data_IF_239630016812
#
_entry.id   IF_239630016812
#
_cell.length_a   1.000
_cell.length_b   1.000
_cell.length_c   1.000
_cell.angle_alpha   90.00
_cell.angle_beta   90.00
_cell.angle_gamma   90.00
#
_symmetry.space_group_name_H-M   'P 1'
#
loop_
_entity.id
_entity.type
_entity.pdbx_description
1 polymer ?
#
# COMPACT_ATOMS: atom_id res chain seq x y z
N UNK A 1 13.26 -20.02 4.60
CA UNK A 1 12.28 -19.04 5.43
C UNK A 1 12.53 -18.76 6.88
N UNK A 2 13.10 -17.25 7.51
CA UNK A 2 12.57 -16.72 8.79
C UNK A 2 11.74 -15.98 9.14
N UNK A 3 10.88 -16.59 9.56
CA UNK A 3 10.23 -15.13 10.12
C UNK A 3 10.37 -14.48 11.52
N UNK A 4 10.40 -13.34 11.60
CA UNK A 4 10.71 -12.31 12.58
C UNK A 4 9.55 -12.15 13.18
N UNK A 5 9.57 -12.52 14.90
CA UNK A 5 8.98 -12.11 15.88
C UNK A 5 9.50 -11.04 16.72
N UNK A 6 10.41 -11.22 16.98
CA UNK A 6 11.30 -10.19 18.16
C UNK A 6 11.25 -8.63 17.88
N UNK A 7 10.60 -8.28 19.09
CA UNK A 7 10.76 -6.41 18.70
C UNK A 7 12.11 -5.71 18.15
N UNK A 8 13.38 -6.64 18.60
CA UNK A 8 14.48 -6.26 18.94
C UNK A 8 14.88 -6.33 17.18
N UNK A 9 14.51 -7.12 16.37
CA UNK A 9 14.77 -7.93 15.24
C UNK A 9 14.01 -7.08 14.39
N UNK A 10 12.89 -6.96 14.21
CA UNK A 10 11.93 -6.06 13.54
C UNK A 10 12.44 -4.45 13.44
N UNK A 11 12.93 -3.85 14.71
CA UNK A 11 13.45 -2.96 15.29
C UNK A 11 14.83 -2.88 13.90
N UNK A 12 15.24 -3.44 14.17
CA UNK A 12 16.76 -3.58 13.30
C UNK A 12 16.46 -3.57 12.02
N UNK A 13 15.52 -4.26 11.45
CA UNK A 13 15.30 -4.79 10.14
C UNK A 13 14.82 -3.05 9.71
N UNK A 14 13.91 -2.39 10.23
CA UNK A 14 13.48 -0.76 10.00
C UNK A 14 14.83 -0.07 9.69
N UNK A 15 15.90 -0.55 9.90
CA UNK A 15 17.22 0.61 9.72
C UNK A 15 17.32 0.13 8.47
N UNK A 16 17.85 -1.07 8.22
CA UNK A 16 18.22 -1.93 6.98
C UNK A 16 17.08 -1.46 5.80
N UNK A 17 15.85 -1.71 5.60
CA UNK A 17 15.20 -1.21 4.79
C UNK A 17 14.53 0.17 4.66
N UNK A 18 15.05 0.95 5.47
CA UNK A 18 15.25 2.11 5.09
C UNK A 18 16.67 2.69 4.35
N UNK A 19 17.52 2.14 4.25
CA UNK A 19 18.96 2.37 3.40
C UNK A 19 18.33 1.82 1.71
N UNK A 20 17.56 0.87 2.00
CA UNK A 20 17.05 0.39 0.65
C UNK A 20 15.82 1.06 -0.04
N UNK A 21 15.69 2.55 0.44
CA UNK A 21 14.89 3.15 -0.02
C UNK A 21 15.16 3.02 -1.55
N UNK A 22 14.17 3.65 -2.55
CA UNK A 22 13.10 3.26 -2.66
C UNK A 22 12.32 2.06 -2.96
N UNK A 23 13.44 1.09 -3.20
CA UNK A 23 13.11 -0.23 -3.45
C UNK A 23 11.87 -1.18 -2.22
N UNK A 24 12.11 -0.52 -1.21
CA UNK A 24 11.68 -1.61 0.09
C UNK A 24 10.86 -0.82 0.73
N UNK A 25 10.09 0.55 0.01
CA UNK A 25 8.97 1.46 0.31
C UNK A 25 7.67 0.63 1.15
N UNK A 26 7.24 -0.06 0.75
CA UNK A 26 5.85 -0.72 0.50
C UNK A 26 6.07 -1.74 2.44
N UNK A 27 7.22 -2.94 2.30
CA UNK A 27 7.62 -3.62 2.87
C UNK A 27 8.06 -2.83 4.30
N UNK A 28 8.87 -1.49 4.17
CA UNK A 28 8.92 -0.81 5.41
C UNK A 28 7.80 -0.33 6.00
N UNK A 29 6.50 -0.22 4.83
CA UNK A 29 5.03 0.82 5.63
C UNK A 29 4.85 -0.45 6.31
N UNK A 30 4.61 -1.79 5.95
CA UNK A 30 4.32 -3.09 6.34
C UNK A 30 5.09 -3.36 7.83
N UNK A 31 6.08 -3.11 8.00
CA UNK A 31 6.80 -3.47 9.42
C UNK A 31 6.86 -2.40 10.24
N UNK A 32 6.37 -1.23 9.45
CA UNK A 32 6.14 0.30 10.83
C UNK A 32 4.78 -0.38 11.37
N UNK A 33 3.57 -0.65 10.38
CA UNK A 33 2.55 -1.32 10.89
C UNK A 33 2.57 -2.13 11.92
N UNK A 34 3.49 -3.57 12.05
CA UNK A 34 3.62 -4.75 12.43
C UNK A 34 4.64 -3.85 14.31
N UNK A 35 5.29 -3.32 13.91
CA UNK A 35 5.59 -2.34 14.85
C UNK A 35 5.13 -1.70 15.81
N UNK A 36 4.05 -0.95 15.41
CA UNK A 36 2.67 -0.37 16.10
C UNK A 36 1.53 -0.87 16.63
N UNK A 37 0.66 -1.25 16.46
CA UNK A 37 -0.39 -1.99 16.48
C UNK A 37 -0.74 -3.21 15.81
N UNK A 38 -0.55 -3.56 14.94
CA UNK A 38 -0.39 -4.52 14.08
C UNK A 38 -2.01 -5.28 13.73
N UNK A 39 -2.98 -4.20 13.60
CA UNK A 39 -4.46 -4.39 13.41
C UNK A 39 -4.90 -5.29 12.69
N UNK A 40 -3.69 -5.54 11.16
CA UNK A 40 -4.12 -6.23 9.81
C UNK A 40 -3.33 -7.60 9.87
N UNK A 41 -2.60 -8.15 11.23
CA UNK A 41 -1.92 -9.28 11.65
C UNK A 41 -0.77 -9.61 10.32
N UNK A 42 -0.34 -8.35 9.82
CA UNK A 42 0.92 -8.70 9.21
C UNK A 42 2.07 -9.79 9.50
N UNK A 43 2.63 -9.93 8.95
CA UNK A 43 3.94 -11.19 9.16
C UNK A 43 4.86 -10.20 8.38
N UNK A 44 6.06 -10.70 9.17
CA UNK A 44 7.59 -10.55 8.17
C UNK A 44 8.60 -11.64 8.20
N UNK A 45 9.23 -12.16 7.03
CA UNK A 45 9.70 -13.09 6.66
C UNK A 45 11.01 -12.65 5.84
N UNK A 46 11.87 -13.09 5.83
CA UNK A 46 13.52 -13.26 4.97
C UNK A 46 13.81 -14.13 4.70
N UNK A 47 15.12 -14.35 3.81
CA UNK A 47 15.97 -15.58 3.27
C UNK A 47 16.68 -15.72 4.22
N UNK A 48 17.84 -14.69 5.05
CA UNK A 48 18.22 -15.51 6.04
C UNK A 48 18.50 -13.92 7.16
N UNK A 49 19.16 -14.21 8.21
CA UNK A 49 18.69 -13.15 9.77
C UNK A 49 20.42 -13.09 10.10
N UNK A 50 21.01 -12.13 10.38
CA UNK A 50 20.61 -11.01 10.44
C UNK A 50 21.04 -10.09 9.18
N UNK A 51 21.61 -10.49 8.52
CA UNK A 51 21.77 -10.27 6.68
C UNK A 51 20.92 -10.56 5.87
N UNK A 52 20.08 -10.30 4.96
CA UNK A 52 19.00 -10.87 4.24
C UNK A 52 19.00 -9.98 2.75
N UNK A 53 18.53 -10.98 1.90
CA UNK A 53 18.86 -10.21 0.51
C UNK A 53 16.72 -10.17 -0.51
N UNK A 54 16.47 -10.71 0.16
CA UNK A 54 14.60 -10.33 0.42
C UNK A 54 14.01 -10.36 1.60
N UNK A 55 12.79 -9.58 1.47
CA UNK A 55 12.41 -9.68 2.76
C UNK A 55 10.53 -9.54 2.38
N UNK A 56 9.66 -10.06 2.67
CA UNK A 56 8.05 -10.53 2.24
C UNK A 56 7.53 -10.10 3.34
N UNK A 57 6.60 -9.24 3.49
CA UNK A 57 5.78 -8.58 4.34
C UNK A 57 4.10 -9.13 4.18
N UNK A 58 3.68 -9.85 4.34
CA UNK A 58 2.31 -10.82 4.21
C UNK A 58 1.08 -10.63 5.32
N UNK A 59 0.50 -10.76 5.22
CA UNK A 59 -1.18 -10.99 5.97
C UNK A 59 -0.73 -12.48 6.76
N UNK A 60 -0.84 -12.47 8.18
CA UNK A 60 -1.17 -14.26 8.60
C UNK A 60 -2.58 -14.62 8.13
N UNK A 61 -3.18 -15.68 7.48
CA UNK A 61 -4.23 -16.16 7.33
C UNK A 61 -4.34 -17.10 8.94
N UNK A 62 -5.55 -16.32 9.76
CA UNK A 62 -5.73 -17.20 10.66
C UNK A 62 -7.42 -17.62 10.19
N UNK A 63 -7.72 -18.46 10.59
CA UNK A 63 -8.97 -19.23 10.42
C UNK A 63 -9.71 -18.76 11.65
N UNK A 64 -10.45 -17.53 11.09
CA UNK A 64 -11.23 -16.64 12.15
C UNK A 64 -11.05 -15.61 12.97
N UNK A 65 -10.03 -14.87 12.17
CA UNK A 65 -9.83 -13.15 12.11
C UNK A 65 -10.89 -12.58 11.54
N UNK A 66 -11.26 -11.15 11.82
CA UNK A 66 -12.15 -10.43 11.69
C UNK A 66 -11.84 -9.85 10.09
N UNK A 67 -11.30 -10.46 9.45
CA UNK A 67 -10.13 -10.17 8.08
C UNK A 67 -10.51 -11.32 7.15
N UNK A 68 -11.16 -12.29 7.21
CA UNK A 68 -11.58 -13.14 6.52
C UNK A 68 -11.60 -12.57 4.86
N UNK A 69 -12.57 -11.99 4.69
CA UNK A 69 -12.95 -11.08 3.65
C UNK A 69 -11.74 -10.22 2.75
N UNK A 70 -10.67 -9.92 3.23
CA UNK A 70 -9.74 -9.02 2.58
C UNK A 70 -8.43 -9.52 1.73
N UNK A 71 -8.70 -9.76 0.35
CA UNK A 71 -7.66 -10.64 -0.21
C UNK A 71 -6.41 -10.32 0.56
N UNK A 72 -5.39 -11.58 0.70
CA UNK A 72 -4.12 -11.36 1.38
C UNK A 72 -3.53 -10.53 -0.01
N UNK A 73 -2.88 -9.57 0.97
CA UNK A 73 -1.74 -9.02 0.03
C UNK A 73 -0.50 -9.36 0.56
N UNK A 74 0.86 -9.76 -0.48
CA UNK A 74 2.03 -9.88 -0.13
C UNK A 74 3.68 -8.93 -0.83
N UNK A 75 3.56 -7.96 -0.01
CA UNK A 75 4.66 -6.68 -0.47
C UNK A 75 6.04 -7.51 -0.19
N UNK A 76 7.04 -7.35 -1.80
CA UNK A 76 8.06 -7.83 -1.86
C UNK A 76 9.20 -6.93 -1.94
N UNK A 77 10.14 -7.25 -1.23
CA UNK A 77 11.60 -6.16 -1.76
C UNK A 77 12.67 -7.48 -1.63
N UNK A 78 13.04 -7.02 -2.82
CA UNK A 78 14.06 -8.27 -3.63
C UNK A 78 15.66 -7.59 -4.09
N UNK A 79 16.60 -7.82 -3.53
CA UNK A 79 17.99 -7.67 -3.96
C UNK A 79 18.49 -9.11 -5.07
N UNK A 80 18.01 -9.90 -5.08
CA UNK A 80 18.61 -11.19 -5.53
C UNK A 80 17.60 -12.09 -5.91
N UNK A 81 17.53 -12.90 -7.34
CA UNK A 81 16.65 -13.06 -8.03
C UNK A 81 16.39 -14.72 -7.42
N UNK A 82 17.44 -15.62 -6.94
CA UNK A 82 17.37 -16.77 -6.47
C UNK A 82 17.24 -16.47 -4.36
N UNK A 83 17.29 -15.51 -4.29
CA UNK A 83 16.65 -15.40 -2.94
C UNK A 83 15.23 -15.36 -3.09
N UNK A 84 14.37 -14.62 -4.07
CA UNK A 84 13.41 -14.36 -3.70
C UNK A 84 12.64 -15.87 -4.62
N UNK A 85 13.29 -16.55 -5.34
CA UNK A 85 12.91 -17.83 -5.56
C UNK A 85 12.91 -18.67 -4.96
N UNK A 86 13.83 -18.97 -3.88
CA UNK A 86 13.67 -19.89 -2.63
C UNK A 86 12.55 -19.30 -1.48
N UNK A 87 12.51 -17.85 -1.24
CA UNK A 87 11.42 -17.56 -0.49
C UNK A 87 9.81 -18.46 -0.87
N UNK A 88 9.62 -18.01 -2.23
CA UNK A 88 7.93 -17.90 -2.68
C UNK A 88 8.28 -19.35 -3.27
N UNK A 89 9.34 -20.69 -2.92
CA UNK A 89 9.03 -21.40 -3.09
C UNK A 89 8.84 -22.52 -1.81
N UNK A 90 9.08 -21.78 -0.52
CA UNK A 90 9.03 -22.47 0.82
C UNK A 90 7.59 -23.02 0.82
N UNK A 91 7.27 -23.51 1.39
CA UNK A 91 5.93 -24.46 1.87
C UNK A 91 5.05 -23.89 3.03
N UNK A 92 6.09 -22.92 3.60
CA UNK A 92 5.11 -22.16 4.57
C UNK A 92 4.52 -20.85 4.30
N UNK A 93 5.10 -20.07 3.10
CA UNK A 93 4.38 -19.57 1.95
C UNK A 93 2.95 -20.02 1.53
N UNK A 94 1.83 -19.49 1.56
CA UNK A 94 0.32 -20.43 1.26
C UNK A 94 0.10 -19.57 0.27
N UNK A 95 0.68 -20.10 -1.37
CA UNK A 95 -0.31 -19.58 -2.17
C UNK A 95 -1.68 -20.26 -2.33
N UNK A 96 -2.82 -20.01 -2.42
CA UNK A 96 -3.88 -19.52 -3.17
C UNK A 96 -4.73 -18.72 -4.11
N UNK A 97 -6.32 -19.42 -4.68
CA UNK A 97 -6.76 -18.28 -5.32
C UNK A 97 -6.67 -16.99 -4.52
N UNK A 98 -6.80 -15.60 -5.31
CA UNK A 98 -7.40 -14.35 -4.53
C UNK A 98 -5.98 -13.76 -4.23
N UNK A 99 -5.02 -14.12 -3.67
CA UNK A 99 -3.40 -14.11 -3.45
C UNK A 99 -3.26 -13.15 -4.31
N UNK A 100 -2.46 -11.70 -3.85
CA UNK A 100 -2.26 -10.70 -4.39
C UNK A 100 -0.77 -10.30 -3.95
N UNK A 101 0.06 -10.34 -4.99
CA UNK A 101 1.78 -9.87 -5.10
C UNK A 101 1.92 -8.59 -5.00
N UNK A 102 2.40 -7.70 -5.05
CA UNK A 102 3.11 -6.29 -4.99
C UNK A 102 4.61 -6.67 -5.16
N UNK A 103 4.84 -6.40 -5.80
CA UNK A 103 6.25 -6.86 -6.87
C UNK A 103 6.96 -5.50 -7.56
N UNK A 104 8.70 -5.31 -7.56
CA UNK A 104 9.20 -4.31 -8.14
C UNK A 104 9.28 -5.05 -9.65
N UNK A 105 8.49 -4.65 -10.79
CA UNK A 105 8.21 -5.12 -12.42
C UNK A 105 9.02 -6.16 -12.81
N UNK A 106 10.37 -5.79 -12.50
CA UNK A 106 11.89 -7.01 -12.59
C UNK A 106 11.74 -8.22 -12.21
N UNK A 107 10.92 -8.24 -10.93
CA UNK A 107 10.59 -9.53 -10.36
C UNK A 107 9.31 -10.18 -10.87
N UNK A 108 8.79 -9.61 -11.39
CA UNK A 108 7.23 -10.22 -12.10
C UNK A 108 6.80 -11.72 -12.81
N UNK A 109 8.02 -11.69 -13.66
CA UNK A 109 8.35 -13.30 -14.11
C UNK A 109 8.52 -13.96 -13.58
N UNK A 110 9.49 -14.19 -12.31
CA UNK A 110 9.37 -14.94 -11.45
C UNK A 110 8.45 -15.57 -10.57
N UNK A 111 7.40 -14.84 -9.77
CA UNK A 111 5.92 -15.02 -9.23
C UNK A 111 5.41 -15.66 -10.32
N UNK A 112 5.43 -15.29 -11.60
CA UNK A 112 4.38 -15.72 -13.02
C UNK A 112 5.05 -17.49 -13.19
N UNK A 113 5.64 -17.88 -12.83
CA UNK A 113 6.58 -18.68 -12.78
C UNK A 113 6.23 -19.75 -12.06
N UNK A 114 6.57 -19.37 -10.22
CA UNK A 114 6.23 -20.20 -9.64
C UNK A 114 5.14 -20.39 -9.32
N UNK A 115 3.99 -19.35 -9.54
CA UNK A 115 2.25 -19.90 -9.35
C UNK A 115 2.36 -20.61 -10.79
N UNK A 116 2.58 -20.80 -11.87
CA UNK A 116 2.28 -21.85 -13.15
C UNK A 116 3.34 -23.18 -12.39
N UNK A 117 4.21 -23.56 -11.76
CA UNK A 117 4.67 -24.36 -10.93
C UNK A 117 3.49 -24.89 -9.84
N UNK A 118 2.98 -24.22 -9.36
CA UNK A 118 1.79 -24.77 -8.03
C UNK A 118 0.39 -25.14 -8.84
N UNK A 119 0.55 -24.72 -10.30
CA UNK A 119 -0.83 -24.78 -10.70
C UNK A 119 -2.17 -23.79 -10.64
N UNK A 120 -0.99 -22.36 -10.91
CA UNK A 120 -1.38 -21.26 -10.77
C UNK A 120 -1.56 -20.21 -11.86
N UNK A 121 -2.36 -19.27 -12.07
CA UNK A 121 -1.72 -18.72 -12.84
C UNK A 121 -1.80 -17.71 -12.70
N UNK A 122 -1.46 -15.93 -13.02
CA UNK A 122 -1.42 -14.56 -12.33
C UNK A 122 -1.96 -13.69 -13.67
N UNK A 123 -3.16 -12.45 -13.04
CA UNK A 123 -3.56 -11.57 -13.46
C UNK A 123 -2.72 -10.49 -12.85
N UNK A 124 -2.27 -9.74 -14.51
CA UNK A 124 -1.37 -8.99 -13.87
C UNK A 124 -2.16 -7.31 -14.01
N UNK A 125 -2.10 -6.46 -13.21
CA UNK A 125 -2.00 -5.11 -12.98
C UNK A 125 -0.95 -4.38 -12.88
N UNK A 126 -0.57 -3.72 -14.09
CA UNK A 126 1.63 -3.43 -13.84
C UNK A 126 1.42 -2.01 -14.27
N UNK A 127 2.61 -1.07 -14.71
CA UNK A 127 2.63 0.27 -14.86
C UNK A 127 2.49 0.82 -13.69
N UNK A 128 2.36 0.96 -12.74
CA UNK A 128 2.31 1.74 -11.42
C UNK A 128 3.67 1.69 -10.78
N UNK A 129 4.09 3.07 -10.37
CA UNK A 129 5.03 3.99 -10.13
C UNK A 129 4.83 3.97 -8.72
N UNK A 130 5.86 4.07 -7.35
CA UNK A 130 5.89 4.54 -6.52
C UNK A 130 6.74 6.01 -6.47
N UNK A 131 5.45 7.12 -5.87
CA UNK A 131 5.50 8.01 -5.74
C UNK A 131 6.29 8.59 -4.18
N UNK A 132 7.53 8.93 -3.80
CA UNK A 132 8.20 9.14 -2.24
C UNK A 132 8.81 10.47 -1.63
N UNK A 133 8.03 11.27 -0.77
CA UNK A 133 8.38 12.17 -0.43
C UNK A 133 8.90 11.92 1.04
N UNK A 134 11.02 11.93 0.58
CA UNK A 134 11.87 11.61 1.73
C UNK A 134 11.48 13.07 2.70
N UNK A 135 11.28 13.83 2.51
CA UNK A 135 11.37 15.10 3.01
C UNK A 135 10.22 16.00 3.42
N UNK A 136 8.95 15.12 4.29
CA UNK A 136 7.58 15.48 4.11
C UNK A 136 7.33 16.84 5.10
N UNK A 137 8.35 17.39 6.39
CA UNK A 137 8.22 18.64 6.55
C UNK A 137 8.56 19.60 5.78
N UNK A 138 9.17 19.12 4.01
CA UNK A 138 9.45 20.73 3.08
C UNK A 138 8.08 20.23 2.38
N UNK A 139 7.29 19.39 2.02
CA UNK A 139 6.24 19.45 1.70
C UNK A 139 5.31 20.43 1.03
N UNK A 140 5.03 20.83 -0.63
CA UNK A 140 4.84 22.12 -0.41
C UNK A 140 3.18 21.83 -0.63
N UNK A 141 2.58 23.01 0.00
CA UNK A 141 1.65 23.09 0.13
C UNK A 141 0.86 23.54 -1.22
N UNK A 142 -0.13 23.21 -1.61
CA UNK A 142 -1.08 24.12 -2.91
C UNK A 142 -1.63 25.43 -2.55
N UNK A 143 -1.12 26.42 -3.59
CA UNK A 143 -1.44 27.69 -2.91
C UNK A 143 -3.21 27.77 -2.83
N UNK A 144 -3.93 26.38 -3.45
CA UNK A 144 -5.42 26.28 -3.43
C UNK A 144 -5.63 25.66 -2.25
N UNK A 145 -6.23 26.63 -1.50
CA UNK A 145 -6.74 25.99 0.28
C UNK A 145 -8.08 25.44 -0.06
N UNK A 146 -8.49 24.23 0.48
CA UNK A 146 -10.24 23.77 0.48
C UNK A 146 -10.59 24.43 1.18
N UNK A 147 -12.09 25.56 0.80
CA UNK A 147 -12.75 26.43 1.59
C UNK A 147 -13.93 25.65 2.22
N UNK A 148 -13.88 24.54 2.00
CA UNK A 148 -15.03 23.40 2.89
C UNK A 148 -14.21 22.81 3.69
N UNK A 149 -15.36 22.72 4.70
CA UNK A 149 -14.83 21.10 5.77
C UNK A 149 -14.10 20.30 5.80
N UNK A 150 -12.82 19.78 6.54
CA UNK A 150 -12.04 18.91 6.34
C UNK A 150 -12.31 18.05 7.78
N UNK A 151 -12.99 16.60 7.05
CA UNK A 151 -13.39 15.56 8.26
C UNK A 151 -12.59 14.57 8.15
N UNK A 152 -13.30 13.03 8.61
CA UNK A 152 -12.70 12.09 8.28
C UNK A 152 -14.16 11.07 7.84
N UNK A 153 -13.50 9.48 7.00
CA UNK A 153 -14.54 9.41 6.62
C UNK A 153 -14.77 8.08 7.90
N UNK A 154 -16.17 7.36 7.22
CA UNK A 154 -16.63 6.78 8.60
C UNK A 154 -17.18 5.36 7.58
N UNK A 155 -17.38 3.98 8.38
CA UNK A 155 -17.52 2.75 7.42
C UNK A 155 -19.10 2.88 6.41
N UNK A 156 -19.63 3.79 6.84
CA UNK A 156 -21.29 3.44 5.43
C UNK A 156 -20.41 4.33 4.25
N UNK A 157 -19.57 5.31 4.38
CA UNK A 157 -18.56 6.09 2.92
C UNK A 157 -17.95 4.67 2.40
N UNK A 158 -17.82 3.30 2.64
CA UNK A 158 -17.12 2.25 1.86
C UNK A 158 -17.32 2.61 0.72
N UNK A 159 -18.44 2.05 0.64
CA UNK A 159 -19.62 1.90 -0.90
C UNK A 159 -19.19 3.42 -1.27
N UNK A 160 -19.29 4.52 -1.39
CA UNK A 160 -19.02 5.57 -1.92
C UNK A 160 -17.65 5.32 -2.59
N UNK A 161 -16.48 5.19 -1.51
CA UNK A 161 -15.32 4.98 -2.03
C UNK A 161 -14.90 3.60 -3.18
N UNK A 162 -16.05 2.56 -2.44
CA UNK A 162 -15.57 1.57 -3.96
C UNK A 162 -16.32 1.92 -5.03
N UNK A 163 -17.46 2.92 -5.54
CA UNK A 163 -17.69 3.17 -6.59
C UNK A 163 -16.88 3.89 -7.54
N UNK A 164 -16.15 4.33 -6.65
CA UNK A 164 -15.22 5.35 -8.02
C UNK A 164 -13.64 4.88 -7.31
N UNK A 165 -13.84 3.59 -7.57
CA UNK A 165 -12.43 2.81 -7.81
C UNK A 165 -12.60 1.56 -9.05
N UNK A 166 -11.66 1.96 -10.14
CA UNK A 166 -11.44 1.58 -11.74
C UNK A 166 -11.71 0.12 -11.21
N UNK A 167 -11.45 -1.05 -10.77
CA UNK A 167 -11.95 -2.29 -10.38
C UNK A 167 -12.77 -2.31 -9.23
N UNK A 168 -13.35 -1.93 -8.54
CA UNK A 168 -14.17 -1.88 -6.92
C UNK A 168 -15.08 -2.48 -7.51
N UNK A 169 -15.10 -3.97 -6.51
CA UNK A 169 -16.17 -5.18 -6.52
C UNK A 169 -16.83 -4.89 -5.31
N UNK A 170 -17.72 -5.74 -5.23
CA UNK A 170 -18.04 -6.12 -3.24
C UNK A 170 -16.91 -6.45 -2.58
N UNK A 171 -16.14 -7.00 -2.73
CA UNK A 171 -15.35 -7.34 -2.36
C UNK A 171 -14.05 -6.87 -1.76
N UNK A 172 -14.12 -5.37 -1.91
CA UNK A 172 -13.27 -4.27 -1.78
C UNK A 172 -13.97 -3.39 -0.80
N UNK A 173 -15.49 -4.10 -0.47
CA UNK A 173 -16.47 -2.71 0.40
C UNK A 173 -15.51 -2.99 2.28
N UNK A 174 -15.43 -4.62 2.47
CA UNK A 174 -14.60 -4.91 3.80
C UNK A 174 -13.44 -4.52 3.78
N UNK A 175 -12.89 -4.83 2.81
CA UNK A 175 -11.34 -3.73 2.77
C UNK A 175 -11.48 -2.26 3.05
N UNK A 176 -12.09 -1.64 2.74
CA UNK A 176 -12.37 -0.24 2.70
C UNK A 176 -12.50 0.08 4.21
N UNK A 177 -13.71 -0.54 4.56
CA UNK A 177 -14.39 -0.41 5.50
C UNK A 177 -13.15 -0.64 6.56
N UNK A 178 -12.33 -1.39 6.70
CA UNK A 178 -10.81 -1.79 7.56
C UNK A 178 -10.54 -0.49 7.37
N UNK A 179 -9.90 -0.17 6.35
CA UNK A 179 -9.23 0.58 6.18
C UNK A 179 -9.93 2.11 7.15
N UNK A 180 -10.45 2.37 6.63
CA UNK A 180 -11.69 3.56 7.37
C UNK A 180 -11.21 3.46 8.85
N UNK A 181 -11.82 2.37 9.22
CA UNK A 181 -12.01 2.00 10.61
C UNK A 181 -10.65 2.20 11.12
N UNK A 182 -9.30 1.19 10.53
CA UNK A 182 -7.88 1.27 11.61
C UNK A 182 -7.36 2.07 11.08
N UNK A 183 -7.31 3.01 9.86
CA UNK A 183 -5.77 3.59 9.12
C UNK A 183 -6.26 4.84 9.18
N UNK A 184 -5.69 5.80 9.02
CA UNK A 184 -5.38 7.53 8.84
C UNK A 184 -6.21 7.65 7.63
N UNK A 185 -7.64 8.25 7.46
CA UNK A 185 -7.91 8.78 6.58
C UNK A 185 -8.36 10.14 6.66
N UNK A 186 -8.56 11.24 5.40
CA UNK A 186 -9.33 12.74 4.94
C UNK A 186 -10.38 12.55 4.39
N UNK A 187 -11.24 13.15 4.54
CA UNK A 187 -12.07 13.73 3.75
C UNK A 187 -12.45 15.46 3.55
N UNK A 188 -12.69 15.91 2.09
CA UNK A 188 -13.77 17.53 2.97
C UNK A 188 -15.41 17.08 2.77
N UNK A 189 -15.73 17.38 3.26
CA UNK A 189 -17.62 17.68 3.43
C UNK A 189 -18.15 18.96 2.80
N UNK A 190 -19.18 19.18 1.96
CA UNK A 190 -20.05 19.56 1.17
C UNK A 190 -20.63 20.74 2.70
N UNK A 191 -21.63 21.02 2.53
CA UNK A 191 -22.51 22.07 3.41
C UNK A 191 -23.24 21.16 4.18
N UNK A 192 -23.78 20.07 3.67
CA UNK A 192 -24.62 18.84 3.73
C UNK A 192 -24.12 17.88 4.95
N UNK A 193 -22.62 18.10 4.69
CA UNK A 193 -21.58 16.48 5.13
C UNK A 193 -21.59 15.45 4.54
N UNK A 194 -21.58 15.57 3.17
CA UNK A 194 -21.31 14.52 2.04
C UNK A 194 -20.20 14.47 1.94
N UNK A 195 -19.32 13.16 1.79
CA UNK A 195 -17.52 13.92 1.35
C UNK A 195 -17.92 13.67 -0.01
N UNK A 196 -17.09 14.90 -0.46
CA UNK A 196 -17.24 14.98 -2.04
C UNK A 196 -16.01 15.18 -2.66
N UNK A 197 -14.63 14.96 -1.45
CA UNK A 197 -13.17 14.35 -1.98
C UNK A 197 -12.35 13.52 -0.59
N UNK A 198 -11.31 12.59 -1.08
CA UNK A 198 -11.21 11.69 0.00
C UNK A 198 -9.83 10.84 -0.39
N UNK A 199 -9.00 10.84 0.65
CA UNK A 199 -7.90 10.06 0.62
C UNK A 199 -7.71 9.03 2.00
N UNK A 200 -7.20 7.85 1.39
CA UNK A 200 -7.38 6.73 2.41
C UNK A 200 -5.74 6.71 2.79
N UNK A 201 -5.19 5.21 3.70
CA UNK A 201 -4.02 5.12 3.99
C UNK A 201 -4.18 3.29 3.92
N UNK A 202 -3.47 2.14 3.15
CA UNK A 202 -3.65 1.11 3.04
C UNK A 202 -2.39 0.40 4.93
N UNK A 203 -2.16 -0.61 4.48
CA UNK A 203 -2.24 -0.93 5.76
C UNK A 203 -0.16 -1.28 5.68
N UNK A 204 0.18 -0.78 4.23
CA UNK A 204 1.96 -0.66 4.07
C UNK A 204 1.51 0.69 4.39
N UNK A 205 1.15 1.67 4.77
CA UNK A 205 1.01 3.29 4.60
C UNK A 205 0.74 4.22 3.47
N UNK A 206 0.82 3.53 2.17
CA UNK A 206 0.63 3.51 1.43
C UNK A 206 -0.89 4.70 0.86
N UNK A 207 -0.46 5.95 0.50
CA UNK A 207 -1.43 7.10 -0.04
C UNK A 207 -2.77 6.55 -0.59
N UNK A 208 -3.94 5.82 -0.32
CA UNK A 208 -4.70 5.47 -1.36
C UNK A 208 -5.97 5.45 -1.78
N UNK A 209 -6.52 5.45 -2.62
CA UNK A 209 -8.01 5.66 -3.29
C UNK A 209 -8.34 7.25 -3.11
N UNK A 210 -7.35 8.42 -3.28
CA UNK A 210 -7.84 9.56 -3.56
C UNK A 210 -8.42 9.96 -4.75
N UNK A 211 -9.88 10.50 -4.32
CA UNK A 211 -10.96 10.98 -5.30
C UNK A 211 -11.30 12.21 -4.92
N UNK A 212 -11.85 13.22 -6.03
CA UNK A 212 -12.52 14.55 -6.19
C UNK A 212 -13.44 14.37 -6.66
N UNK A 213 -14.68 14.07 -6.62
CA UNK A 213 -15.91 14.27 -7.60
C UNK A 213 -16.01 15.42 -8.41
N UNK A 214 -16.54 15.07 -9.79
CA UNK A 214 -16.21 15.93 -10.88
C UNK A 214 -16.24 17.30 -10.44
N UNK A 215 -17.73 17.65 -9.82
CA UNK A 215 -17.95 19.18 -9.66
C UNK A 215 -17.31 19.66 -9.04
N UNK A 216 -16.71 19.30 -8.04
CA UNK A 216 -15.40 19.71 -6.71
C UNK A 216 -13.99 19.78 -7.58
N UNK A 217 -13.86 19.17 -8.38
CA UNK A 217 -12.02 19.12 -9.19
C UNK A 217 -11.36 20.72 -8.84
N UNK A 218 -10.05 20.64 -9.72
CA UNK A 218 -9.64 21.66 -9.47
C UNK A 218 -9.76 22.67 -8.29
N UNK A 219 -10.16 22.59 -7.36
CA UNK A 219 -9.88 23.25 -6.05
C UNK A 219 -9.36 23.06 -4.91
N UNK A 220 -8.38 22.31 -5.23
CA UNK A 220 -7.06 21.84 -3.99
C UNK A 220 -7.13 21.06 -3.49
N UNK A 221 -8.64 20.17 -2.97
CA UNK A 221 -9.17 19.14 -2.28
C UNK A 221 -8.18 18.23 -1.64
N UNK A 222 -7.86 17.33 -2.67
CA UNK A 222 -6.47 16.09 -2.44
C UNK A 222 -5.52 16.70 -2.24
N UNK A 223 -4.96 17.81 -2.65
CA UNK A 223 -3.39 18.24 -2.19
C UNK A 223 -3.77 19.03 -0.53
N UNK A 224 -4.72 19.34 -0.09
CA UNK A 224 -4.73 19.72 0.95
C UNK A 224 -5.30 18.92 2.08
N UNK A 225 -5.74 17.42 1.52
CA UNK A 225 -6.10 16.30 2.33
C UNK A 225 -5.01 15.71 2.70
N UNK A 226 -4.03 15.77 1.10
CA UNK A 226 -2.61 14.87 1.63
C UNK A 226 -1.87 15.44 2.45
N UNK A 227 -2.03 16.61 2.18
CA UNK A 227 -1.07 17.62 3.17
C UNK A 227 -1.42 17.21 4.62
N UNK A 228 -2.40 17.53 5.25
CA UNK A 228 -2.80 16.59 6.67
C UNK A 228 -2.69 15.70 6.94
N UNK A 229 -2.72 14.54 5.83
CA UNK A 229 -2.31 13.04 6.32
C UNK A 229 -0.75 13.03 6.48
N UNK A 230 0.06 13.87 6.00
CA UNK A 230 1.43 14.04 5.58
C UNK A 230 1.73 14.72 6.70
N UNK A 231 1.50 15.72 7.50
CA UNK A 231 1.96 15.99 8.58
C UNK A 231 1.24 14.93 9.61
N UNK A 232 0.22 14.27 10.13
CA UNK A 232 0.11 13.18 10.87
C UNK A 232 1.25 11.82 10.92
N UNK A 233 1.50 11.58 9.48
CA UNK A 233 3.11 10.54 9.73
C UNK A 233 3.94 10.87 9.50
N UNK A 234 4.68 12.42 9.84
CA UNK A 234 5.72 13.31 10.01
C UNK A 234 6.44 12.61 11.60
N UNK A 235 5.27 13.03 12.25
CA UNK A 235 5.46 12.18 13.57
C UNK A 235 5.68 10.46 14.19
N UNK A 236 5.59 9.83 13.16
CA UNK A 236 5.75 8.43 12.75
C UNK A 236 6.85 7.91 12.00
N UNK A 237 7.81 9.32 12.07
CA UNK A 237 9.15 9.14 11.02
C UNK A 237 9.32 8.36 9.71
N UNK A 238 8.03 7.55 9.02
CA UNK A 238 7.97 7.26 7.62
C UNK A 238 8.56 8.36 6.74
N UNK A 239 8.75 7.87 5.18
CA UNK A 239 8.74 9.11 3.96
C UNK A 239 7.17 8.02 3.98
N UNK A 240 6.42 9.74 3.32
CA UNK A 240 5.07 9.03 2.37
C UNK A 240 4.99 8.69 1.45
N UNK A 241 4.40 7.77 0.78
CA UNK A 241 4.51 7.33 -0.76
C UNK A 241 2.98 7.40 -1.22
N UNK A 242 2.55 7.21 -2.64
CA UNK A 242 2.19 7.00 -3.29
C UNK A 242 2.12 5.54 -4.38
N UNK A 243 1.20 5.33 -4.89
CA UNK A 243 1.64 4.43 -6.13
C UNK A 243 0.63 4.73 -7.47
N UNK A 244 1.09 5.12 -8.55
CA UNK A 244 0.11 6.08 -9.68
C UNK A 244 0.73 5.16 -10.62
N UNK A 245 -0.29 4.99 -11.66
CA UNK A 245 -0.31 4.17 -13.04
C UNK A 245 0.14 5.20 -14.29
N UNK A 246 1.10 4.73 -14.64
CA UNK A 246 1.83 5.41 -15.26
C UNK A 246 1.48 6.46 -16.72
N UNK A 247 -0.21 6.01 -16.52
CA UNK A 247 -0.83 7.00 -17.74
C UNK A 247 -1.88 7.62 -16.92
N UNK A 248 -1.86 7.83 -15.55
CA UNK A 248 -2.61 8.96 -14.80
C UNK A 248 -1.84 10.23 -14.39
N UNK A 249 -1.48 10.71 -15.95
CA UNK A 249 -0.48 11.98 -16.17
C UNK A 249 -1.20 13.60 -14.91
N UNK A 250 -2.50 13.26 -14.64
CA UNK A 250 -2.97 14.26 -13.60
C UNK A 250 -2.24 14.39 -12.29
N UNK A 251 -2.38 12.88 -11.28
CA UNK A 251 -1.99 12.13 -10.49
C UNK A 251 -0.52 13.05 -10.47
N UNK A 252 0.53 12.14 -11.20
CA UNK A 252 1.57 12.46 -11.84
C UNK A 252 2.26 13.62 -11.49
N UNK A 253 1.54 14.74 -12.40
CA UNK A 253 1.50 16.13 -12.34
C UNK A 253 1.86 16.79 -10.69
N UNK A 254 0.16 16.22 -10.36
CA UNK A 254 -0.02 17.14 -9.16
C UNK A 254 1.34 16.29 -7.70
N UNK A 255 1.70 15.01 -7.62
CA UNK A 255 2.66 14.64 -6.36
C UNK A 255 3.86 15.28 -7.21
N UNK A 256 4.46 15.60 -8.02
CA UNK A 256 5.63 16.06 -8.65
C UNK A 256 5.46 17.48 -8.13
N UNK A 257 4.74 18.16 -8.37
CA UNK A 257 4.68 19.63 -7.91
C UNK A 257 4.79 19.41 -6.09
N UNK A 258 4.20 18.66 -5.80
CA UNK A 258 4.22 18.73 -4.23
C UNK A 258 5.57 18.21 -3.81
N UNK A 259 6.80 17.64 -4.73
CA UNK A 259 7.99 17.37 -4.00
C UNK A 259 7.88 15.75 -3.91
N UNK A 260 6.86 15.09 -4.49
CA UNK A 260 7.37 13.73 -4.25
C UNK A 260 8.26 13.19 -5.51
N UNK A 261 9.22 12.52 -5.43
CA UNK A 261 10.14 11.75 -6.38
C UNK A 261 9.72 10.54 -6.74
N UNK A 262 9.88 10.52 -8.36
CA UNK A 262 9.53 9.22 -8.37
C UNK A 262 10.42 7.92 -8.62
N UNK A 263 10.09 6.70 -7.99
CA UNK A 263 10.48 5.61 -7.50
C UNK A 263 10.37 4.25 -8.28
N UNK A 264 10.60 3.22 -7.69
CA UNK A 264 10.21 1.76 -8.22
C UNK A 264 9.35 1.81 -9.42
N UNK A 265 9.02 1.24 -10.37
CA UNK A 265 8.00 0.32 -10.82
C UNK A 265 7.58 -0.47 -10.06
N UNK A 266 6.18 -0.92 -10.01
CA UNK A 266 5.59 -1.83 -9.19
C UNK A 266 4.77 -2.30 -10.25
N UNK A 267 3.97 -4.05 -9.85
CA UNK A 267 3.55 -4.51 -10.61
C UNK A 267 2.52 -5.65 -9.61
N UNK A 268 1.43 -5.44 -9.84
CA UNK A 268 0.45 -6.26 -8.85
C UNK A 268 0.00 -7.71 -9.43
N UNK A 269 0.22 -8.77 -9.13
CA UNK A 269 -0.13 -10.20 -9.89
C UNK A 269 -1.01 -10.74 -9.09
N UNK A 270 -2.34 -11.09 -8.93
CA UNK A 270 -3.36 -11.72 -8.85
C UNK A 270 -3.08 -13.34 -8.65
N UNK A 271 -3.02 -14.03 -7.94
CA UNK A 271 -2.98 -15.67 -8.24
C UNK A 271 -4.27 -15.76 -8.74
N UNK A 272 -4.87 -16.85 -9.81
CA UNK A 272 -5.72 -17.68 -9.97
C UNK A 272 -5.58 -18.78 -10.10
N UNK A 273 -6.41 -19.56 -9.58
CA UNK A 273 -6.48 -21.06 -9.36
C UNK A 273 -6.41 -21.19 -11.38
N UNK A 274 -6.10 -22.35 -11.63
CA UNK A 274 -6.36 -22.77 -12.85
C UNK A 274 -8.14 -23.53 -12.96
N UNK A 275 -8.68 -23.39 -13.52
CA UNK A 275 -9.81 -24.03 -13.35
C UNK A 275 -10.21 -25.41 -14.06
#
# INVERSE_FOLDING_TARGET
MIILKAFKDLTRMKNILYQELPHSISVLGGLHHILQNNVFQLKMCVDSWPTFSTAICYHQNQIGSNFKEINEKYSIFSKNQNSLRSLLTDDKLKWRDGLEFEVANHHSQIVREIASLRGFHVEEDGGYYSYINYSPEKLIMSEKTSTLATSTLNESHAELVVQQLPYGGSDEINRVKAYIRHLPNRCVVDEKGHPVSWVLTDEFHCLRMAYTQPKYRRKGHVGHLRFTLVQQKISEGLPVFCQIHKDNAASISMMSKAGFTRGVETTYLMVKAEG
#
